data_IF_331384899082
#
_entry.id   IF_331384899082
#
_cell.length_a   1.000
_cell.length_b   1.000
_cell.length_c   1.000
_cell.angle_alpha   90.00
_cell.angle_beta   90.00
_cell.angle_gamma   90.00
#
_symmetry.space_group_name_H-M   'P 1'
#
loop_
_entity.id
_entity.type
_entity.pdbx_description
1 polymer ?
#
# COMPACT_ATOMS: atom_id res chain seq x y z
N UNK A 1 35.15 1.99 27.59
CA UNK A 1 33.82 1.23 26.88
C UNK A 1 33.99 2.96 25.84
N UNK A 2 34.02 2.15 24.39
CA UNK A 2 34.41 2.85 23.02
C UNK A 2 32.36 3.08 22.58
N UNK A 3 31.43 2.50 22.91
CA UNK A 3 30.37 2.56 22.39
C UNK A 3 29.51 3.74 22.85
N UNK A 4 28.96 4.51 21.91
CA UNK A 4 28.29 5.49 22.78
C UNK A 4 26.57 5.17 23.11
N UNK A 5 26.30 3.99 22.18
CA UNK A 5 25.30 3.56 22.68
C UNK A 5 25.29 2.43 24.31
N UNK A 6 26.13 2.15 24.41
CA UNK A 6 26.31 1.11 25.59
C UNK A 6 26.81 1.88 26.82
N UNK A 7 27.39 2.97 26.77
CA UNK A 7 27.71 4.45 27.71
C UNK A 7 26.28 4.68 27.91
N UNK A 8 25.39 4.65 27.19
CA UNK A 8 24.23 5.61 27.62
C UNK A 8 23.33 4.69 28.40
N UNK A 9 23.22 3.59 28.30
CA UNK A 9 22.36 2.63 28.71
C UNK A 9 22.79 2.39 29.71
N UNK A 10 23.82 2.59 30.61
CA UNK A 10 24.32 2.34 31.84
C UNK A 10 24.49 3.25 32.92
N UNK A 11 23.77 3.54 33.96
CA UNK A 11 23.47 4.29 34.84
C UNK A 11 25.18 4.64 35.86
N UNK A 12 25.50 3.35 36.15
CA UNK A 12 26.63 3.04 36.67
C UNK A 12 27.44 1.91 36.17
N UNK A 13 29.03 2.19 35.99
CA UNK A 13 29.71 1.17 35.47
C UNK A 13 30.82 1.43 36.71
N UNK A 14 31.52 0.17 36.43
CA UNK A 14 32.65 0.04 37.70
C UNK A 14 32.97 0.66 38.72
N UNK A 15 31.95 1.23 39.54
CA UNK A 15 31.87 1.84 41.17
C UNK A 15 31.48 3.39 40.40
N UNK A 16 31.68 3.69 39.07
CA UNK A 16 31.21 5.07 38.87
C UNK A 16 29.73 5.59 38.48
N UNK A 17 29.51 6.40 38.82
CA UNK A 17 27.96 7.06 38.73
C UNK A 17 28.07 8.10 37.10
N UNK A 18 27.67 7.49 36.13
CA UNK A 18 27.13 7.51 34.72
C UNK A 18 26.11 8.77 34.66
N UNK A 19 25.52 9.39 35.72
CA UNK A 19 24.28 10.40 35.35
C UNK A 19 24.33 11.44 35.89
N UNK A 20 24.37 12.56 35.30
CA UNK A 20 23.39 12.23 33.91
C UNK A 20 24.42 11.99 32.80
N UNK A 21 23.82 11.22 31.63
CA UNK A 21 24.74 10.91 30.46
C UNK A 21 25.33 12.20 29.82
N UNK A 22 26.31 11.92 29.46
CA UNK A 22 26.96 13.11 28.67
C UNK A 22 26.12 13.71 27.33
N UNK A 23 25.60 14.79 27.14
CA UNK A 23 25.02 15.05 25.87
C UNK A 23 25.56 14.72 24.70
N UNK A 24 25.03 14.64 23.68
CA UNK A 24 25.58 14.29 22.56
C UNK A 24 26.44 15.58 21.98
N UNK A 25 26.99 14.96 21.15
CA UNK A 25 27.87 16.10 20.69
C UNK A 25 26.92 16.54 18.96
N UNK A 26 25.80 17.54 19.19
CA UNK A 26 25.37 17.49 18.33
C UNK A 26 25.71 17.72 17.31
N UNK A 27 25.98 16.34 16.19
CA UNK A 27 25.91 16.35 15.20
C UNK A 27 25.23 17.73 14.35
N UNK A 28 26.00 19.07 14.51
CA UNK A 28 25.61 20.00 13.02
C UNK A 28 26.15 18.59 12.00
N UNK A 29 25.61 17.75 11.42
CA UNK A 29 24.93 17.37 10.02
C UNK A 29 25.58 18.57 9.58
N UNK A 30 26.45 19.03 9.20
CA UNK A 30 27.19 19.90 8.53
C UNK A 30 25.86 20.92 8.26
N UNK A 31 25.98 22.03 8.50
CA UNK A 31 24.71 22.72 8.45
C UNK A 31 24.41 23.10 6.87
N UNK A 32 23.67 22.20 6.13
CA UNK A 32 23.71 22.13 4.81
C UNK A 32 23.89 22.99 4.58
N UNK A 33 25.39 23.14 3.66
CA UNK A 33 26.01 24.38 3.61
C UNK A 33 25.70 24.84 2.81
N UNK A 34 24.85 26.18 2.98
CA UNK A 34 23.64 26.71 1.98
C UNK A 34 24.30 27.23 0.95
N UNK A 35 23.88 26.35 0.14
CA UNK A 35 24.17 26.66 -1.04
C UNK A 35 23.69 27.89 -1.52
N UNK A 36 24.69 28.75 -2.08
CA UNK A 36 24.16 29.79 -2.45
C UNK A 36 22.98 29.81 -3.76
N UNK A 37 21.67 30.26 -3.19
CA UNK A 37 20.84 30.38 -4.23
C UNK A 37 21.09 29.83 -6.06
N UNK A 38 21.41 28.86 -5.88
CA UNK A 38 21.61 28.19 -7.26
C UNK A 38 20.68 29.12 -8.26
N UNK A 39 21.29 29.89 -9.18
CA UNK A 39 21.00 30.88 -9.94
C UNK A 39 20.36 30.15 -10.72
N UNK A 40 18.83 30.26 -10.98
CA UNK A 40 18.01 29.12 -11.86
C UNK A 40 18.65 28.95 -12.96
N UNK A 41 19.33 27.57 -13.31
CA UNK A 41 19.68 26.82 -14.00
C UNK A 41 18.59 26.71 -15.22
N UNK A 42 18.69 27.47 -16.12
CA UNK A 42 17.64 27.33 -17.22
C UNK A 42 17.59 25.43 -17.52
N UNK A 43 16.12 25.17 -17.42
CA UNK A 43 15.95 23.71 -17.43
C UNK A 43 16.37 23.67 -18.86
N UNK A 44 17.36 22.43 -19.24
CA UNK A 44 17.61 22.63 -20.69
C UNK A 44 16.44 21.79 -21.38
N UNK A 45 15.74 22.90 -22.10
CA UNK A 45 14.57 22.37 -23.07
C UNK A 45 14.63 21.26 -23.81
N UNK A 46 15.43 20.57 -23.80
CA UNK A 46 15.72 18.52 -24.00
C UNK A 46 14.84 18.10 -23.28
N UNK A 47 15.26 18.33 -21.79
CA UNK A 47 13.97 17.61 -20.86
C UNK A 47 12.77 17.67 -20.77
N UNK A 48 12.50 18.50 -21.26
CA UNK A 48 10.31 18.74 -21.17
C UNK A 48 10.58 18.04 -22.97
N UNK A 49 10.58 18.52 -23.69
CA UNK A 49 10.82 17.61 -25.06
C UNK A 49 11.02 15.75 -24.94
N UNK A 50 12.00 16.16 -24.15
CA UNK A 50 12.10 14.07 -23.65
C UNK A 50 11.10 13.59 -22.93
N UNK A 51 10.61 14.35 -21.92
CA UNK A 51 9.42 14.05 -21.36
C UNK A 51 7.80 14.31 -21.57
N UNK A 52 7.42 14.95 -23.05
CA UNK A 52 6.83 14.84 -23.61
C UNK A 52 6.64 13.87 -24.93
N UNK A 53 7.63 13.40 -25.48
CA UNK A 53 8.08 11.80 -26.10
C UNK A 53 8.10 11.02 -25.49
N UNK A 54 8.61 10.80 -24.66
CA UNK A 54 8.10 9.81 -23.67
C UNK A 54 6.43 9.10 -23.14
N UNK A 55 6.14 10.79 -22.82
CA UNK A 55 4.18 10.71 -22.12
C UNK A 55 3.91 10.35 -23.39
N UNK A 56 4.09 11.05 -24.67
CA UNK A 56 3.29 10.28 -25.92
C UNK A 56 3.80 9.18 -26.09
N UNK A 57 4.53 8.43 -26.54
CA UNK A 57 5.49 7.23 -26.50
C UNK A 57 4.10 6.02 -25.58
N UNK A 58 3.92 6.28 -24.00
CA UNK A 58 3.38 5.50 -22.99
C UNK A 58 1.73 5.62 -23.52
N UNK A 59 1.50 7.32 -23.91
CA UNK A 59 0.48 6.84 -24.48
C UNK A 59 -0.44 6.09 -25.64
N UNK A 60 0.63 6.62 -26.69
CA UNK A 60 0.44 5.12 -28.14
C UNK A 60 0.73 3.89 -27.39
N UNK A 61 1.26 3.80 -27.03
CA UNK A 61 1.44 2.31 -26.20
C UNK A 61 0.05 1.68 -25.68
N UNK A 62 -0.23 2.41 -24.83
CA UNK A 62 -1.67 2.46 -24.23
C UNK A 62 -2.84 2.33 -25.02
N UNK A 63 -2.68 3.05 -26.17
CA UNK A 63 -3.85 3.05 -26.89
C UNK A 63 -3.62 1.97 -28.06
N UNK A 64 -2.79 1.38 -28.08
CA UNK A 64 -2.20 0.27 -29.08
C UNK A 64 -2.89 -1.02 -28.14
N UNK A 65 -2.62 -1.36 -26.69
CA UNK A 65 -3.30 -2.09 -26.12
C UNK A 65 -4.49 -1.79 -26.08
N UNK A 66 -5.41 -1.22 -25.75
CA UNK A 66 -6.18 -0.52 -25.79
C UNK A 66 -7.16 -1.19 -27.14
N UNK A 67 -6.52 -0.67 -28.10
CA UNK A 67 -6.95 -1.46 -29.52
C UNK A 67 -6.67 -2.78 -29.93
N UNK A 68 -5.64 -3.20 -29.55
CA UNK A 68 -5.69 -4.84 -29.55
C UNK A 68 -6.55 -6.11 -28.54
N UNK A 69 -6.83 -5.15 -27.39
CA UNK A 69 -7.91 -5.99 -26.67
C UNK A 69 -8.99 -5.60 -27.35
N UNK A 70 -9.59 -4.86 -27.64
CA UNK A 70 -10.99 -4.02 -28.64
C UNK A 70 -11.31 -5.25 -29.48
N UNK A 71 -10.22 -5.90 -30.34
CA UNK A 71 -10.24 -6.23 -31.62
C UNK A 71 -10.16 -8.25 -30.86
N UNK A 72 -9.53 -8.15 -29.87
CA UNK A 72 -9.84 -9.92 -29.41
C UNK A 72 -10.61 -10.34 -28.60
N UNK A 73 -10.86 -8.88 -27.79
CA UNK A 73 -11.72 -9.34 -26.35
C UNK A 73 -13.04 -9.58 -26.76
N UNK A 74 -14.05 -10.99 -26.04
CA UNK A 74 -15.44 -10.90 -26.36
C UNK A 74 -15.86 -9.78 -25.66
N UNK A 75 -17.37 -9.71 -26.36
CA UNK A 75 -18.37 -8.03 -25.98
C UNK A 75 -18.75 -8.25 -24.53
N UNK A 76 -19.11 -9.55 -23.82
CA UNK A 76 -18.92 -9.26 -22.22
C UNK A 76 -17.62 -9.25 -21.56
N UNK A 77 -16.57 -9.24 -21.86
CA UNK A 77 -15.23 -8.68 -21.34
C UNK A 77 -15.12 -7.49 -21.33
N UNK A 78 -15.74 -6.59 -22.65
CA UNK A 78 -15.66 -5.16 -22.69
C UNK A 78 -16.26 -4.70 -21.79
N UNK A 79 -17.61 -5.15 -21.50
CA UNK A 79 -18.47 -4.34 -20.18
C UNK A 79 -18.30 -4.82 -19.00
N UNK A 80 -17.47 -5.93 -18.23
CA UNK A 80 -16.35 -6.04 -17.24
C UNK A 80 -14.92 -5.24 -17.02
N UNK A 81 -14.71 -5.50 -18.17
CA UNK A 81 -13.36 -4.41 -18.66
C UNK A 81 -13.39 -2.92 -18.35
N UNK A 82 -14.93 -2.33 -18.80
CA UNK A 82 -15.50 -0.58 -18.40
C UNK A 82 -16.02 -0.81 -16.91
N UNK A 83 -16.46 -1.92 -15.88
CA UNK A 83 -16.66 -1.88 -15.08
C UNK A 83 -15.43 -1.48 -13.72
N UNK A 84 -14.38 -2.49 -14.38
CA UNK A 84 -13.47 -2.37 -13.61
C UNK A 84 -12.32 -1.21 -13.44
N UNK A 85 -12.25 -0.16 -14.74
CA UNK A 85 -11.63 0.64 -14.84
C UNK A 85 -12.39 1.61 -14.10
N UNK A 86 -13.27 1.83 -14.12
CA UNK A 86 -14.10 2.72 -13.68
C UNK A 86 -14.21 2.45 -11.41
N UNK A 87 -13.85 1.19 -11.46
CA UNK A 87 -13.86 1.19 -9.90
C UNK A 87 -12.41 1.31 -9.79
N UNK A 88 -11.88 1.24 -10.58
CA UNK A 88 -10.30 2.42 -10.06
C UNK A 88 -9.96 3.46 -9.94
N UNK A 89 -11.22 4.01 -10.68
CA UNK A 89 -11.23 5.63 -10.01
C UNK A 89 -11.94 6.07 -9.30
N UNK A 90 -13.14 5.19 -8.87
CA UNK A 90 -13.76 5.28 -7.76
C UNK A 90 -12.77 5.05 -6.37
N UNK A 91 -11.94 3.65 -6.57
CA UNK A 91 -11.84 3.33 -5.13
C UNK A 91 -10.51 4.43 -5.05
N UNK A 92 -9.82 4.94 -5.71
CA UNK A 92 -8.67 5.96 -5.70
C UNK A 92 -9.06 7.13 -5.36
N UNK A 93 -10.42 8.09 -5.46
CA UNK A 93 -11.03 8.75 -5.10
C UNK A 93 -12.16 8.60 -3.79
N UNK A 94 -11.83 7.32 -3.94
CA UNK A 94 -12.24 7.33 -1.71
C UNK A 94 -11.27 6.96 -0.94
N UNK A 95 -10.30 6.74 -1.40
CA UNK A 95 -8.95 6.70 -0.73
C UNK A 95 -8.31 7.88 -0.73
N UNK A 96 -8.32 9.12 -1.45
CA UNK A 96 -7.62 9.72 -1.44
C UNK A 96 -7.56 10.89 0.23
N UNK A 97 -9.20 10.80 0.39
CA UNK A 97 -9.26 12.04 1.72
C UNK A 97 -9.58 11.31 2.92
N UNK A 98 -8.71 10.16 3.23
CA UNK A 98 -9.07 9.63 4.37
C UNK A 98 -8.12 10.32 5.68
N UNK A 99 -8.76 10.82 6.49
CA UNK A 99 -7.56 11.22 7.81
C UNK A 99 -6.47 10.72 7.99
N UNK A 100 -5.50 10.70 8.98
CA UNK A 100 -4.43 10.34 8.56
C UNK A 100 -4.30 9.63 9.60
N UNK A 101 -5.15 9.27 10.77
CA UNK A 101 -5.53 8.56 12.01
C UNK A 101 -6.32 7.25 11.46
N UNK A 102 -6.81 7.35 10.38
CA UNK A 102 -7.76 6.17 9.73
C UNK A 102 -6.78 5.19 8.75
N UNK A 103 -5.87 5.38 8.68
CA UNK A 103 -5.17 5.37 7.83
C UNK A 103 -4.55 3.11 8.17
N UNK A 104 -4.75 2.88 9.42
CA UNK A 104 -4.29 1.72 10.22
C UNK A 104 -6.04 1.19 10.33
N UNK A 105 -7.23 1.55 10.23
CA UNK A 105 -8.25 0.85 10.60
C UNK A 105 -8.62 0.63 8.69
N UNK A 106 -8.21 1.33 8.29
CA UNK A 106 -8.43 1.68 6.49
C UNK A 106 -7.93 -0.08 6.06
N UNK A 107 -6.50 0.12 6.69
CA UNK A 107 -6.00 -1.01 6.17
C UNK A 107 -6.34 -2.30 6.61
N UNK A 108 -7.01 -2.35 8.00
CA UNK A 108 -7.90 -3.26 8.65
C UNK A 108 -9.01 -3.87 7.25
N UNK A 109 -9.54 -2.49 7.13
CA UNK A 109 -11.02 -2.65 6.48
C UNK A 109 -10.81 -3.31 4.62
N UNK A 110 -9.58 -2.82 4.29
CA UNK A 110 -9.08 -3.29 2.95
C UNK A 110 -8.66 -4.59 3.08
N UNK A 111 -8.19 -5.43 4.38
CA UNK A 111 -8.07 -6.66 4.09
C UNK A 111 -9.31 -7.56 4.18
N UNK A 112 -10.23 -6.74 5.02
CA UNK A 112 -11.61 -7.71 5.47
C UNK A 112 -12.23 -7.60 3.66
N UNK A 113 -12.35 -6.71 3.52
CA UNK A 113 -13.01 -6.02 1.64
C UNK A 113 -12.36 -7.13 0.86
N UNK A 114 -10.85 -7.76 0.98
CA UNK A 114 -10.12 -8.70 0.41
C UNK A 114 -10.91 -9.99 0.10
N UNK A 115 -11.70 -10.64 1.48
CA UNK A 115 -12.45 -11.71 1.43
C UNK A 115 -13.11 -12.19 0.61
N UNK A 116 -13.92 -10.79 -0.69
CA UNK A 116 -14.37 -11.09 -1.54
C UNK A 116 -14.47 -12.24 -2.23
N UNK A 117 -13.13 -12.83 -2.00
CA UNK A 117 -12.48 -14.43 -3.04
C UNK A 117 -13.46 -15.75 -2.81
N UNK A 118 -14.57 -15.10 -1.71
CA UNK A 118 -15.57 -16.12 -0.77
C UNK A 118 -16.54 -16.04 -2.15
N UNK A 119 -16.92 -15.55 -2.75
CA UNK A 119 -17.78 -15.95 -4.19
C UNK A 119 -16.95 -17.21 -4.77
N UNK A 120 -15.79 -17.15 -5.16
CA UNK A 120 -15.46 -17.79 -5.67
C UNK A 120 -15.36 -19.13 -5.50
N UNK A 121 -15.63 -19.08 -3.99
CA UNK A 121 -14.74 -20.56 -3.60
C UNK A 121 -16.70 -21.12 -3.36
N UNK A 122 -17.47 -19.95 -3.50
CA UNK A 122 -18.86 -20.68 -3.54
C UNK A 122 -19.40 -20.89 -4.63
N UNK A 123 -18.98 -20.64 -5.97
CA UNK A 123 -19.23 -20.52 -7.25
C UNK A 123 -18.55 -21.88 -7.75
N UNK A 124 -17.74 -22.45 -7.09
CA UNK A 124 -16.73 -24.11 -7.61
C UNK A 124 -17.23 -25.03 -6.57
N UNK A 125 -18.46 -24.63 -5.57
CA UNK A 125 -18.87 -25.47 -4.68
C UNK A 125 -19.88 -26.34 -5.53
N UNK A 126 -19.32 -28.21 -5.69
CA UNK A 126 -20.80 -28.96 -5.51
C UNK A 126 -21.47 -29.99 -4.66
N UNK A 127 -22.38 -30.38 -5.23
CA UNK A 127 -23.12 -31.53 -4.53
C UNK A 127 -21.78 -32.81 -4.17
N UNK A 128 -20.82 -32.95 -4.81
CA UNK A 128 -20.20 -34.04 -5.18
C UNK A 128 -18.88 -33.69 -4.08
N UNK A 129 -18.83 -34.54 -3.01
CA UNK A 129 -18.32 -34.12 -1.74
C UNK A 129 -17.26 -34.83 -1.87
N UNK A 130 -16.97 -35.70 -3.08
CA UNK A 130 -15.66 -36.81 -3.34
C UNK A 130 -14.64 -35.83 -4.06
N UNK A 131 -15.61 -34.72 -4.66
CA UNK A 131 -14.36 -34.05 -5.89
C UNK A 131 -13.65 -33.34 -5.29
N UNK A 132 -12.25 -33.74 -5.86
CA UNK A 132 -10.96 -32.64 -5.47
C UNK A 132 -11.32 -30.95 -5.52
N UNK A 133 -11.87 -30.50 -6.53
CA UNK A 133 -12.51 -29.34 -6.51
C UNK A 133 -13.50 -29.03 -5.48
N UNK A 134 -14.18 -29.61 -5.13
CA UNK A 134 -15.44 -29.43 -4.15
C UNK A 134 -14.43 -29.21 -2.76
N UNK A 135 -13.82 -30.02 -2.35
CA UNK A 135 -12.65 -30.44 -1.22
C UNK A 135 -11.86 -28.73 -1.28
N UNK A 136 -11.30 -28.31 -1.99
CA UNK A 136 -10.44 -26.91 -2.43
C UNK A 136 -11.16 -26.03 -2.33
N UNK A 137 -12.42 -25.65 -2.46
CA UNK A 137 -13.40 -24.89 -2.98
C UNK A 137 -13.85 -24.51 -1.29
N UNK A 138 -14.11 -25.37 -0.55
CA UNK A 138 -14.69 -25.77 0.84
C UNK A 138 -13.39 -25.06 1.91
N UNK A 139 -11.90 -25.36 1.75
CA UNK A 139 -11.40 -24.81 2.03
C UNK A 139 -10.54 -23.78 1.67
N UNK A 140 -10.54 -22.89 0.88
CA UNK A 140 -10.88 -21.56 0.36
C UNK A 140 -12.43 -20.89 0.69
N UNK A 141 -13.10 -20.76 0.97
CA UNK A 141 -14.01 -20.64 1.17
C UNK A 141 -14.09 -20.56 2.80
N UNK A 142 -13.58 -21.50 3.56
CA UNK A 142 -13.49 -21.51 5.10
C UNK A 142 -12.24 -20.16 5.40
N UNK A 143 -11.15 -20.71 4.52
CA UNK A 143 -9.85 -19.22 4.78
C UNK A 143 -10.54 -17.86 4.37
N UNK A 144 -11.08 -17.93 3.51
CA UNK A 144 -11.77 -16.38 3.23
C UNK A 144 -12.94 -15.82 3.89
N UNK A 145 -13.73 -16.95 4.36
CA UNK A 145 -14.42 -16.44 5.69
C UNK A 145 -13.28 -15.96 7.10
N UNK A 146 -12.43 -16.64 7.34
CA UNK A 146 -11.71 -16.13 8.32
C UNK A 146 -10.93 -14.70 8.27
N UNK A 147 -10.98 -14.29 6.89
CA UNK A 147 -10.35 -12.88 6.17
C UNK A 147 -11.23 -12.51 6.40
N UNK A 148 -12.76 -12.51 6.42
CA UNK A 148 -13.58 -11.66 6.44
C UNK A 148 -14.19 -11.34 7.78
N UNK A 149 -14.08 -12.19 8.49
CA UNK A 149 -14.68 -12.33 9.83
C UNK A 149 -13.29 -11.65 11.32
N UNK A 150 -12.36 -12.02 10.60
CA UNK A 150 -11.20 -11.39 11.43
C UNK A 150 -10.76 -10.43 10.92
N UNK A 151 -10.66 -9.65 9.66
CA UNK A 151 -11.05 -8.13 9.33
C UNK A 151 -11.48 -7.37 9.71
N UNK A 152 -13.36 -7.74 9.39
CA UNK A 152 -14.09 -6.85 10.52
C UNK A 152 -13.86 -6.67 11.84
N UNK A 153 -14.05 -7.68 12.70
CA UNK A 153 -13.69 -7.43 14.00
C UNK A 153 -12.85 -7.18 14.30
N UNK A 154 -11.83 -7.21 14.06
CA UNK A 154 -10.14 -5.81 14.09
C UNK A 154 -10.68 -4.62 13.42
N UNK A 155 -11.05 -4.50 13.05
CA UNK A 155 -11.75 -2.97 12.16
C UNK A 155 -12.86 -2.59 13.07
N UNK A 156 -13.49 -2.79 13.68
CA UNK A 156 -14.64 -2.56 14.48
C UNK A 156 -13.99 -2.03 15.99
N UNK A 157 -13.05 -3.03 16.15
CA UNK A 157 -12.35 -2.50 18.02
C UNK A 157 -11.10 -1.60 17.27
N UNK A 158 -11.01 -1.18 16.61
CA UNK A 158 -10.04 -0.34 16.15
C UNK A 158 -10.66 0.80 16.51
N UNK A 159 -11.73 1.06 15.32
CA UNK A 159 -12.84 1.90 15.43
C UNK A 159 -13.42 2.62 16.52
N UNK A 160 -13.33 1.06 17.60
CA UNK A 160 -14.40 1.79 18.96
C UNK A 160 -13.60 2.72 19.40
N UNK A 161 -12.19 2.34 19.53
CA UNK A 161 -10.85 3.80 20.09
C UNK A 161 -10.89 4.60 20.23
N UNK A 162 -11.39 5.13 19.25
CA UNK A 162 -12.09 6.60 18.62
C UNK A 162 -13.45 6.86 18.74
N UNK A 163 -14.16 6.34 20.12
CA UNK A 163 -15.87 6.98 20.58
C UNK A 163 -15.46 7.38 21.46
N UNK A 164 -15.84 8.72 22.43
CA UNK A 164 -15.72 8.95 23.27
C UNK A 164 -16.79 8.42 24.13
#
# INVERSE_FOLDING_TARGET
>A
MNDDIIKRAMVTYSGAVNWPPEPLPVSVSSAKKATAPEKPVAEPKNKALRKTISSALWLAIIGALLYLLGMYAPPVFMGHFTVFVLAVFVGWQVIWNVTHALHTPLMSVTNAISGIIIIGGLLQMTDDIGSTVSVIAFVATLIASINIVGGFLVTHRMLNMFKK
#
